data_IF_240145377338
#
_entry.id   IF_240145377338
#
_cell.length_a   1.000
_cell.length_b   1.000
_cell.length_c   1.000
_cell.angle_alpha   90.00
_cell.angle_beta   90.00
_cell.angle_gamma   90.00
#
_symmetry.space_group_name_H-M   'P 1'
#
loop_
_entity.id
_entity.type
_entity.pdbx_description
1 polymer ?
#
# COMPACT_ATOMS: atom_id res chain seq x y z
N UNK A 1 16.66 12.52 8.06
CA UNK A 1 15.79 12.04 8.94
C UNK A 1 14.99 12.62 9.63
N UNK A 2 13.59 12.03 9.96
CA UNK A 2 12.87 12.41 10.33
C UNK A 2 12.41 12.26 11.80
N UNK A 3 11.70 12.65 12.83
CA UNK A 3 11.42 12.49 14.23
C UNK A 3 10.79 13.64 14.74
N UNK A 4 9.62 13.10 15.22
CA UNK A 4 8.27 14.24 15.92
C UNK A 4 7.79 15.37 14.66
N UNK A 5 7.95 14.83 13.72
CA UNK A 5 7.69 15.43 12.36
C UNK A 5 6.14 16.53 13.32
N UNK A 6 5.65 17.73 12.83
CA UNK A 6 4.36 18.37 13.34
C UNK A 6 3.74 18.09 11.92
N UNK A 7 2.43 18.19 11.67
CA UNK A 7 1.31 17.46 10.83
C UNK A 7 1.73 18.08 9.51
N UNK A 8 2.24 19.75 9.98
CA UNK A 8 2.47 21.10 8.76
C UNK A 8 3.63 20.59 8.28
N UNK A 9 4.59 19.96 8.48
CA UNK A 9 5.68 20.21 8.16
C UNK A 9 6.28 18.61 7.57
N UNK A 10 4.63 17.71 7.54
CA UNK A 10 4.56 16.28 7.34
C UNK A 10 5.40 15.77 6.28
N UNK A 11 4.83 16.67 5.15
CA UNK A 11 4.50 16.07 3.64
C UNK A 11 6.32 17.21 3.03
N UNK A 12 6.72 17.57 3.76
CA UNK A 12 7.89 18.47 3.14
C UNK A 12 9.42 17.26 3.17
N UNK A 13 8.60 15.99 4.38
CA UNK A 13 9.75 15.08 4.11
C UNK A 13 9.76 14.23 2.84
N UNK A 14 8.57 14.26 2.30
CA UNK A 14 8.06 13.48 0.78
C UNK A 14 8.74 13.66 0.07
N UNK A 15 9.66 12.20 -0.82
CA UNK A 15 10.44 12.40 -1.73
C UNK A 15 9.62 12.16 -3.09
N UNK A 16 8.52 11.64 -3.06
CA UNK A 16 7.40 11.34 -4.13
C UNK A 16 6.64 10.53 -3.32
N UNK A 17 5.63 9.72 -4.73
CA UNK A 17 4.94 8.78 -4.72
C UNK A 17 4.74 7.76 -5.43
N UNK A 18 4.77 6.41 -5.01
CA UNK A 18 4.89 5.43 -6.08
C UNK A 18 3.58 4.06 -5.74
N UNK A 19 3.16 3.23 -6.48
CA UNK A 19 1.98 2.32 -6.59
C UNK A 19 2.71 1.47 -5.60
N UNK A 20 1.97 0.76 -4.29
CA UNK A 20 2.64 -0.38 -3.86
C UNK A 20 0.80 -1.21 -3.44
N UNK A 21 1.60 -2.70 -3.83
CA UNK A 21 0.50 -3.37 -3.49
C UNK A 21 1.23 -4.65 -2.31
N UNK A 22 0.28 -4.80 -1.41
CA UNK A 22 0.84 -4.85 -0.07
C UNK A 22 -0.20 -6.30 -0.39
N UNK A 23 0.28 -7.41 -0.80
CA UNK A 23 -0.16 -8.99 -0.73
C UNK A 23 -0.13 -9.30 0.46
N UNK A 24 -1.17 -10.01 1.01
CA UNK A 24 -1.41 -10.71 1.86
C UNK A 24 -1.84 -12.31 1.80
N UNK A 25 -1.00 -13.40 2.76
CA UNK A 25 -1.43 -14.51 2.73
C UNK A 25 -2.61 -14.64 4.02
N UNK A 26 -4.14 -14.53 3.69
CA UNK A 26 -5.01 -14.47 4.59
C UNK A 26 -4.93 -15.50 5.52
N UNK A 27 -4.78 -17.03 5.11
CA UNK A 27 -4.68 -17.57 6.09
C UNK A 27 -3.65 -17.66 7.09
N UNK A 28 -2.64 -16.67 7.25
CA UNK A 28 -1.52 -16.78 7.56
C UNK A 28 -1.36 -16.03 8.74
N UNK A 29 -2.67 -15.12 8.56
CA UNK A 29 -3.17 -13.61 9.55
C UNK A 29 -3.09 -13.93 10.55
N UNK A 30 -3.88 -14.83 10.97
CA UNK A 30 -4.37 -15.45 12.18
C UNK A 30 -3.20 -16.72 12.86
N UNK A 31 -2.78 -16.28 14.28
CA UNK A 31 -2.20 -17.36 14.53
C UNK A 31 -2.60 -18.61 15.49
N UNK A 32 -3.21 -19.73 14.69
CA UNK A 32 -3.89 -20.74 16.11
C UNK A 32 -3.16 -21.37 16.80
N UNK A 33 -1.69 -21.66 16.52
CA UNK A 33 -0.65 -21.86 17.54
C UNK A 33 -0.76 -21.22 18.72
N UNK A 34 -0.39 -19.90 18.65
CA UNK A 34 -0.30 -18.69 19.38
C UNK A 34 -1.27 -17.67 19.62
N UNK A 35 -3.15 -18.07 19.82
CA UNK A 35 -4.04 -16.94 19.82
C UNK A 35 -3.44 -16.09 20.34
N UNK A 36 -3.15 -16.07 21.48
CA UNK A 36 -2.81 -14.45 22.25
C UNK A 36 -1.32 -13.26 21.46
N UNK A 37 -1.05 -14.19 20.72
CA UNK A 37 -0.29 -12.82 20.20
C UNK A 37 -0.96 -12.06 19.10
N UNK A 38 -2.14 -12.39 18.61
CA UNK A 38 -3.12 -11.89 17.78
C UNK A 38 -3.01 -12.19 16.40
N UNK A 39 -2.63 -11.13 15.38
CA UNK A 39 -2.54 -11.13 14.22
C UNK A 39 -0.72 -11.17 13.25
N UNK A 40 -0.61 -11.91 12.91
CA UNK A 40 0.94 -12.04 12.64
C UNK A 40 1.25 -10.88 10.88
N UNK A 41 1.37 -10.02 10.88
CA UNK A 41 1.70 -9.32 10.09
C UNK A 41 2.90 -9.39 9.18
N UNK A 42 3.87 -9.44 9.93
CA UNK A 42 5.04 -10.20 9.48
C UNK A 42 5.42 -11.28 8.74
N UNK A 43 4.07 -12.46 9.03
CA UNK A 43 4.12 -13.78 7.97
C UNK A 43 3.33 -13.54 7.01
N UNK A 44 2.24 -12.90 7.27
CA UNK A 44 1.17 -12.78 6.28
C UNK A 44 1.48 -11.86 4.64
N UNK A 45 2.39 -10.85 5.44
CA UNK A 45 2.28 -10.02 4.13
C UNK A 45 4.38 -9.89 3.83
N UNK A 46 4.98 -10.69 4.23
CA UNK A 46 6.43 -10.53 3.56
C UNK A 46 7.62 -11.47 3.03
N UNK A 47 6.34 -12.40 2.35
CA UNK A 47 7.01 -13.36 1.23
C UNK A 47 7.41 -12.75 0.23
N UNK A 48 8.39 -13.29 -0.28
CA UNK A 48 9.14 -12.94 -1.66
C UNK A 48 8.04 -12.41 -2.62
N UNK A 49 8.26 -11.12 -3.18
CA UNK A 49 6.96 -10.73 -4.13
C UNK A 49 5.99 -10.20 -3.21
N UNK A 50 5.57 -10.27 -2.09
CA UNK A 50 4.25 -9.49 -1.49
C UNK A 50 4.56 -8.27 -1.28
N UNK A 51 5.51 -7.17 -1.45
CA UNK A 51 5.73 -6.11 -1.41
C UNK A 51 6.05 -5.18 -2.76
N UNK A 52 4.97 -5.39 -3.64
CA UNK A 52 5.26 -4.20 -4.97
C UNK A 52 5.21 -2.93 -5.27
N UNK A 53 6.02 -2.65 -5.69
CA UNK A 53 6.40 -0.98 -5.35
C UNK A 53 6.85 -0.67 -7.02
N UNK A 54 6.12 0.46 -7.72
CA UNK A 54 6.74 1.03 -8.55
C UNK A 54 5.56 1.01 -9.89
N UNK A 55 6.02 0.75 -10.94
CA UNK A 55 7.26 0.86 -12.01
C UNK A 55 7.93 2.50 -11.66
N UNK A 56 7.17 3.06 -11.43
CA UNK A 56 7.94 4.71 -11.19
C UNK A 56 7.84 5.19 -9.65
N UNK A 57 8.96 6.03 -9.14
CA UNK A 57 8.40 7.51 -8.40
C UNK A 57 8.20 8.46 -8.95
N UNK A 58 6.74 8.96 -8.38
CA UNK A 58 6.71 10.54 -8.91
C UNK A 58 7.25 11.29 -7.79
N UNK A 59 7.97 12.21 -8.60
CA UNK A 59 8.66 13.17 -7.51
C UNK A 59 7.41 13.74 -6.80
N UNK A 60 7.38 13.97 -5.22
CA UNK A 60 6.59 15.17 -4.72
C UNK A 60 6.07 16.03 -5.31
N UNK A 61 7.00 16.58 -5.71
CA UNK A 61 6.78 18.72 -6.55
C UNK A 61 5.79 18.55 -7.57
N UNK A 62 5.19 16.90 -8.03
CA UNK A 62 4.41 16.99 -9.20
C UNK A 62 3.15 16.11 -8.89
N UNK A 63 3.05 16.35 -7.17
CA UNK A 63 1.96 15.60 -6.78
C UNK A 63 1.39 16.61 -5.82
N UNK A 64 0.73 17.66 -6.18
CA UNK A 64 0.28 18.96 -5.17
C UNK A 64 -0.74 18.39 -4.02
N UNK A 65 -1.39 17.39 -3.83
CA UNK A 65 -2.20 16.99 -2.75
C UNK A 65 -2.39 15.58 -3.01
N UNK A 66 -1.69 14.54 -1.96
CA UNK A 66 -1.43 13.61 -2.11
C UNK A 66 -2.96 12.91 -1.81
N UNK A 67 -4.17 13.60 -0.91
CA UNK A 67 -5.12 13.01 -0.67
C UNK A 67 -6.35 13.46 -2.05
N UNK A 68 -5.94 14.03 -3.44
CA UNK A 68 -6.61 14.01 -4.45
C UNK A 68 -5.95 12.81 -5.48
N UNK A 69 -5.62 12.07 -5.39
CA UNK A 69 -5.13 10.91 -5.94
C UNK A 69 -6.37 9.76 -5.96
N UNK A 70 -6.25 8.87 -7.45
CA UNK A 70 -7.54 7.86 -7.76
C UNK A 70 -7.22 6.84 -7.83
N UNK A 71 -7.22 5.51 -6.23
CA UNK A 71 -6.98 4.50 -6.85
C UNK A 71 -7.39 3.76 -7.46
N UNK A 72 -7.02 2.43 -9.03
CA UNK A 72 -7.89 1.66 -9.60
C UNK A 72 -6.87 0.38 -9.29
N UNK A 73 -7.38 -0.72 -8.93
CA UNK A 73 -6.94 -2.18 -8.99
C UNK A 73 -7.92 -3.10 -9.81
N UNK A 74 -7.57 -3.86 -10.88
CA UNK A 74 -8.17 -4.74 -11.69
C UNK A 74 -7.63 -6.15 -11.65
N UNK A 75 -8.12 -7.18 -11.41
CA UNK A 75 -7.44 -8.62 -11.15
C UNK A 75 -8.40 -8.93 -12.73
N UNK A 76 -7.40 -9.45 -13.87
CA UNK A 76 -8.03 -10.49 -15.08
C UNK A 76 -8.82 -9.15 -15.98
N UNK A 77 -8.91 -8.08 -15.49
CA UNK A 77 -9.69 -6.69 -16.11
C UNK A 77 -11.27 -6.40 -15.32
N UNK A 78 -11.56 -7.32 -14.40
CA UNK A 78 -12.28 -7.01 -13.29
C UNK A 78 -11.75 -5.96 -12.48
N UNK A 79 -12.69 -4.76 -12.22
CA UNK A 79 -12.52 -3.96 -11.33
C UNK A 79 -12.67 -4.42 -9.75
N UNK A 80 -11.52 -4.77 -8.72
CA UNK A 80 -11.91 -5.09 -7.63
C UNK A 80 -11.81 -4.03 -6.34
N UNK A 81 -10.94 -2.81 -6.99
CA UNK A 81 -10.93 -1.65 -5.95
C UNK A 81 -10.92 -0.18 -6.70
N UNK A 82 -11.07 0.75 -6.48
CA UNK A 82 -11.46 2.01 -7.29
C UNK A 82 -12.17 3.36 -5.86
N UNK A 83 -11.47 3.94 -5.93
CA UNK A 83 -11.72 4.84 -4.73
C UNK A 83 -10.45 5.90 -4.74
N UNK A 84 -10.93 7.21 -4.30
CA UNK A 84 -10.20 8.22 -3.91
C UNK A 84 -9.50 8.17 -2.77
N UNK A 85 -8.12 8.99 -2.75
CA UNK A 85 -7.19 8.68 -1.75
C UNK A 85 -7.57 10.23 0.14
N UNK A 86 -8.82 10.76 -0.75
CA UNK A 86 -9.56 11.97 -0.13
C UNK A 86 -10.54 10.97 1.18
N UNK A 87 -10.68 9.41 0.65
CA UNK A 87 -11.38 9.00 1.82
C UNK A 87 -10.63 7.96 2.82
N UNK A 88 -8.83 8.38 2.81
CA UNK A 88 -8.15 7.67 4.06
C UNK A 88 -8.77 8.51 5.18
N UNK A 89 -9.29 7.62 6.45
CA UNK A 89 -9.40 8.22 7.54
C UNK A 89 -7.98 8.63 7.98
N UNK A 90 -7.02 8.24 7.69
CA UNK A 90 -6.06 9.38 8.13
C UNK A 90 -4.84 9.70 6.77
N UNK A 91 -4.87 10.78 6.30
CA UNK A 91 -4.10 11.18 5.25
C UNK A 91 -2.59 11.27 5.56
N UNK A 92 -1.82 11.03 4.70
CA UNK A 92 -0.53 10.90 4.06
C UNK A 92 0.65 11.85 5.43
N UNK A 93 0.27 13.06 5.60
CA UNK A 93 0.86 14.04 6.47
C UNK A 93 0.53 13.34 7.95
N UNK A 94 -0.36 12.94 8.07
CA UNK A 94 -1.25 12.29 9.72
C UNK A 94 -0.17 10.82 9.99
N UNK A 95 -0.11 10.21 9.11
CA UNK A 95 0.85 9.18 8.64
C UNK A 95 1.84 9.26 9.30
N UNK A 96 2.38 10.15 8.24
CA UNK A 96 4.17 10.74 8.46
C UNK A 96 4.16 11.25 10.33
N UNK A 97 3.53 12.25 10.81
CA UNK A 97 3.65 12.71 11.74
C UNK A 97 3.68 11.61 12.76
N UNK A 98 2.61 10.50 12.94
CA UNK A 98 2.12 9.38 13.71
C UNK A 98 3.75 8.68 13.35
N UNK A 99 3.81 8.16 12.35
CA UNK A 99 4.96 7.07 12.30
C UNK A 99 6.64 7.78 12.91
N UNK A 100 6.82 9.13 12.65
CA UNK A 100 7.40 9.67 13.17
C UNK A 100 7.74 9.97 14.34
N UNK A 101 6.63 10.05 15.41
CA UNK A 101 6.26 10.10 16.81
C UNK A 101 6.87 8.89 17.72
N UNK A 102 6.95 7.79 16.96
CA UNK A 102 7.25 6.11 17.63
C UNK A 102 8.85 6.07 16.81
N UNK A 103 9.04 6.13 15.76
CA UNK A 103 10.08 5.88 15.18
C UNK A 103 11.23 7.24 14.35
N UNK A 104 12.44 6.64 14.36
CA UNK A 104 13.20 7.54 13.59
C UNK A 104 12.73 7.45 11.92
N UNK A 105 12.29 8.55 11.18
CA UNK A 105 12.19 8.40 9.43
C UNK A 105 13.19 8.47 9.07
N UNK A 106 14.01 7.74 7.98
CA UNK A 106 15.06 7.71 7.13
C UNK A 106 14.91 7.94 5.67
N UNK A 107 15.48 8.78 4.96
CA UNK A 107 15.44 8.82 3.38
C UNK A 107 15.56 7.30 2.59
N UNK A 108 14.22 7.08 2.25
CA UNK A 108 14.40 5.47 1.29
C UNK A 108 13.28 5.21 2.42
N UNK A 109 12.76 5.57 3.36
CA UNK A 109 11.75 4.66 3.95
C UNK A 109 10.35 4.70 3.42
N UNK A 110 9.90 3.82 3.20
CA UNK A 110 8.49 3.55 2.37
C UNK A 110 7.53 3.00 3.53
N UNK A 111 6.23 4.60 3.19
CA UNK A 111 5.39 4.47 3.92
C UNK A 111 4.33 3.41 3.09
N UNK A 112 3.42 3.01 3.37
CA UNK A 112 2.33 1.83 2.68
C UNK A 112 1.30 2.66 3.68
N UNK A 113 0.34 2.98 2.93
CA UNK A 113 -0.68 4.25 2.97
C UNK A 113 -1.98 3.77 3.47
N UNK A 114 -2.30 2.01 3.68
CA UNK A 114 -3.67 1.18 3.62
C UNK A 114 -4.03 1.24 2.27
N UNK A 115 -5.16 0.40 2.16
CA UNK A 115 -5.65 0.06 0.97
C UNK A 115 -7.47 0.59 1.04
N UNK A 116 -7.77 0.83 -0.13
CA UNK A 116 -9.46 1.29 -0.09
C UNK A 116 -9.97 -0.08 -0.06
N UNK A 117 -11.79 0.07 -0.57
CA UNK A 117 -12.55 -1.01 0.20
C UNK A 117 -12.04 -2.16 -1.16
N UNK A 118 -12.65 -3.29 -1.15
CA UNK A 118 -12.80 -4.26 -2.21
C UNK A 118 -11.41 -4.89 -2.16
N UNK A 119 -11.01 -5.31 -1.14
CA UNK A 119 -10.00 -6.37 -1.32
C UNK A 119 -10.99 -7.76 -1.37
N UNK A 120 -9.82 -8.95 -2.13
CA UNK A 120 -10.36 -9.95 -2.52
C UNK A 120 -11.14 -10.55 -1.66
N UNK A 121 -11.35 -10.63 0.21
CA UNK A 121 -11.96 -11.05 0.60
C UNK A 121 -13.73 -10.86 0.42
N UNK A 122 -13.84 -9.36 0.39
CA UNK A 122 -14.59 -8.57 0.21
C UNK A 122 -15.73 -9.50 -1.02
N UNK A 123 -14.77 -10.05 -1.99
CA UNK A 123 -15.57 -10.21 -3.49
C UNK A 123 -15.99 -12.05 -3.37
N UNK A 124 -15.05 -12.66 -2.42
CA UNK A 124 -14.66 -13.90 -2.01
C UNK A 124 -13.78 -14.63 -2.89
N UNK A 125 -13.36 -13.77 -3.51
CA UNK A 125 -11.88 -14.28 -4.66
C UNK A 125 -10.76 -13.51 -4.06
N UNK A 126 -9.81 -14.94 -3.91
CA UNK A 126 -7.89 -14.89 -3.56
C UNK A 126 -7.61 -14.74 -5.04
N UNK A 127 -6.49 -14.37 -5.11
CA UNK A 127 -5.27 -14.46 -6.59
C UNK A 127 -5.10 -16.12 -6.39
N UNK A 128 -4.87 -16.92 -7.77
CA UNK A 128 -4.94 -17.98 -8.64
C UNK A 128 -3.07 -17.49 -9.42
N UNK A 129 -2.98 -18.32 -9.54
CA UNK A 129 -1.50 -19.01 -10.11
C UNK A 129 -2.26 -18.40 -11.65
N UNK A 130 -1.58 -17.24 -12.59
CA UNK A 130 -1.76 -16.87 -13.47
C UNK A 130 -2.85 -15.52 -14.09
N UNK A 131 -3.37 -15.35 -12.60
CA UNK A 131 -3.85 -14.05 -12.46
C UNK A 131 -3.41 -12.93 -12.40
N UNK A 132 -3.71 -11.93 -13.55
CA UNK A 132 -3.01 -10.68 -14.03
C UNK A 132 -3.75 -9.56 -12.72
N UNK A 133 -2.97 -8.42 -11.83
CA UNK A 133 -3.24 -7.55 -11.43
C UNK A 133 -2.48 -6.06 -12.30
N UNK A 134 -3.18 -5.50 -12.14
CA UNK A 134 -3.27 -4.29 -12.68
C UNK A 134 -3.67 -3.18 -12.09
N UNK A 135 -2.90 -2.12 -11.41
CA UNK A 135 -2.82 -1.11 -10.54
C UNK A 135 -2.46 0.21 -11.20
N UNK A 136 -3.17 1.23 -11.02
CA UNK A 136 -3.19 2.38 -11.36
C UNK A 136 -3.65 3.40 -9.85
N UNK A 137 -2.85 4.38 -10.22
CA UNK A 137 -3.03 5.52 -9.24
C UNK A 137 -3.61 7.07 -10.16
N UNK A 138 -4.03 7.38 -10.69
CA UNK A 138 -4.42 8.53 -11.77
C UNK A 138 -3.95 9.83 -10.83
N UNK A 139 -3.05 10.20 -11.12
CA UNK A 139 -2.04 11.66 -10.65
C UNK A 139 -0.89 11.30 -10.19
N UNK A 140 -0.34 9.96 -10.46
CA UNK A 140 0.72 9.45 -10.59
C UNK A 140 1.44 8.68 -11.99
N UNK A 141 2.89 9.05 -11.87
CA UNK A 141 3.58 8.09 -12.75
C UNK A 141 2.99 6.43 -13.52
N UNK A 142 2.83 6.05 -14.39
CA UNK A 142 3.23 4.65 -14.92
C UNK A 142 1.48 3.55 -14.27
N UNK A 143 1.66 2.51 -14.77
CA UNK A 143 0.57 1.48 -14.47
C UNK A 143 1.61 0.40 -13.70
N UNK A 144 1.12 -0.33 -12.72
CA UNK A 144 1.47 -1.37 -12.26
C UNK A 144 0.64 -2.86 -12.81
N UNK A 145 1.68 -3.32 -13.61
CA UNK A 145 1.01 -4.70 -14.27
C UNK A 145 1.87 -6.21 -13.86
N UNK A 146 0.94 -7.10 -12.63
CA UNK A 146 1.76 -7.57 -11.98
C UNK A 146 1.35 -9.83 -12.44
N UNK A 147 1.50 -10.19 -13.06
CA UNK A 147 1.25 -11.70 -13.04
C UNK A 147 1.24 -12.26 -11.83
N UNK A 148 0.16 -13.06 -11.00
CA UNK A 148 0.64 -13.89 -10.35
C UNK A 148 1.40 -15.10 -10.79
N UNK A 149 2.08 -15.81 -9.79
CA UNK A 149 2.54 -17.20 -9.73
C UNK A 149 2.53 -18.17 -8.50
N UNK A 150 2.35 -19.35 -8.93
CA UNK A 150 2.35 -20.02 -8.02
C UNK A 150 3.95 -20.14 -7.48
N UNK A 151 4.12 -20.61 -5.91
CA UNK A 151 5.60 -21.12 -6.06
C UNK A 151 5.79 -22.63 -6.70
N UNK A 152 6.63 -22.76 -6.75
CA UNK A 152 7.53 -24.06 -7.47
C UNK A 152 7.93 -25.32 -6.63
#
# INVERSE_FOLDING_TARGET
AARRVPLDRALEHVAGYTIANDITARELVDRPDVPQMGMDWMRCKSAPGFNILGPYVTPARFVPDPQKLHIKLCVNGQVMQDEGTDDMIFGVARLIEFASHHTQLNPGDVIMTGSPSGNGIHHGLLLRDGDVMTGEIIGLVGRQVTPCKAEV
#
